data_IF_903030496731
#
_entry.id   IF_903030496731
#
_cell.length_a   1.000
_cell.length_b   1.000
_cell.length_c   1.000
_cell.angle_alpha   90.00
_cell.angle_beta   90.00
_cell.angle_gamma   90.00
#
_symmetry.space_group_name_H-M   'P 1'
#
loop_
_entity.id
_entity.type
_entity.pdbx_description
1 polymer ?
#
# COMPACT_ATOMS: atom_id res chain seq x y z
N UNK A 1 21.82 -10.68 -1.40
CA UNK A 1 21.20 -10.31 -0.93
C UNK A 1 21.79 -8.99 -0.81
N UNK A 2 22.80 -8.49 0.29
CA UNK A 2 23.38 -7.19 0.12
C UNK A 2 24.12 -6.23 -0.65
N UNK A 3 24.25 -6.99 -1.96
CA UNK A 3 24.82 -5.99 -3.35
C UNK A 3 23.48 -5.69 -4.32
N UNK A 4 22.25 -6.31 -4.06
CA UNK A 4 21.19 -6.10 -4.96
C UNK A 4 20.51 -4.99 -4.07
N UNK A 5 20.72 -5.12 -2.97
CA UNK A 5 20.06 -3.80 -1.87
C UNK A 5 21.22 -2.72 -2.12
N UNK A 6 22.30 -2.20 -1.99
CA UNK A 6 23.11 -1.32 -2.39
C UNK A 6 22.63 -1.32 -4.09
N UNK A 7 22.92 -1.75 -5.27
CA UNK A 7 22.55 -1.75 -6.28
C UNK A 7 21.05 -0.69 -6.47
N UNK A 8 20.27 -1.12 -5.66
CA UNK A 8 18.67 -0.20 -5.79
C UNK A 8 18.70 0.90 -5.07
N UNK A 9 19.28 0.93 -4.20
CA UNK A 9 19.92 2.59 -3.36
C UNK A 9 20.71 3.27 -4.64
N UNK A 10 21.62 2.58 -4.78
CA UNK A 10 22.04 3.68 -6.05
C UNK A 10 21.61 3.84 -7.10
N UNK A 11 20.60 3.12 -7.62
CA UNK A 11 19.65 3.60 -8.67
C UNK A 11 18.26 4.45 -8.39
N UNK A 12 18.29 4.31 -7.36
CA UNK A 12 16.70 5.09 -6.67
C UNK A 12 17.70 6.26 -6.40
N UNK A 13 18.77 6.46 -5.79
CA UNK A 13 19.34 7.68 -5.57
C UNK A 13 19.58 8.89 -6.93
N UNK A 14 19.24 8.33 -7.99
CA UNK A 14 19.35 8.95 -9.66
C UNK A 14 17.88 9.04 -9.75
N UNK A 15 17.03 9.37 -9.12
CA UNK A 15 15.77 9.02 -9.31
C UNK A 15 14.91 10.19 -8.57
N UNK A 16 14.40 11.21 -9.13
CA UNK A 16 13.58 12.51 -8.14
C UNK A 16 12.59 11.30 -7.54
N UNK A 17 12.38 11.43 -6.36
CA UNK A 17 11.24 10.65 -5.66
C UNK A 17 9.89 11.48 -6.10
N UNK A 18 9.89 12.60 -6.43
CA UNK A 18 7.89 13.04 -7.11
C UNK A 18 7.81 12.23 -7.95
N UNK A 19 8.75 11.45 -8.61
CA UNK A 19 8.15 10.52 -9.89
C UNK A 19 8.02 8.79 -9.57
N UNK A 20 8.03 8.56 -8.33
CA UNK A 20 8.07 7.59 -7.61
C UNK A 20 6.91 6.83 -7.02
N UNK A 21 6.63 5.99 -6.87
CA UNK A 21 4.66 5.34 -6.70
C UNK A 21 4.99 4.06 -6.31
N UNK A 22 5.04 3.79 -5.17
CA UNK A 22 4.92 2.61 -4.39
C UNK A 22 3.56 1.81 -4.40
N UNK A 23 3.69 0.54 -4.69
CA UNK A 23 2.44 -0.17 -5.21
C UNK A 23 2.84 -1.19 -4.59
N UNK A 24 1.76 -1.81 -3.57
CA UNK A 24 1.44 -3.18 -2.89
C UNK A 24 0.16 -3.20 -2.30
N UNK A 25 -0.14 -4.74 -1.78
CA UNK A 25 -0.98 -5.10 -1.36
C UNK A 25 -1.32 -5.45 0.08
N UNK A 26 -2.70 -4.63 0.96
CA UNK A 26 -2.58 -4.86 1.80
C UNK A 26 -4.26 -6.32 2.17
N UNK A 27 -4.12 -7.00 2.93
CA UNK A 27 -5.05 -7.77 3.29
C UNK A 27 -5.76 -6.57 4.81
N UNK A 28 -7.26 -6.68 4.98
CA UNK A 28 -7.95 -5.80 5.13
C UNK A 28 -9.03 -6.98 5.85
N UNK A 29 -9.42 -6.96 7.15
CA UNK A 29 -10.28 -7.44 7.47
C UNK A 29 -10.84 -7.38 8.31
N UNK A 30 -12.60 -7.78 9.16
CA UNK A 30 -13.62 -7.09 9.81
C UNK A 30 -13.17 -7.86 11.07
N UNK A 31 -12.19 -8.67 11.59
CA UNK A 31 -11.90 -8.84 12.68
C UNK A 31 -10.27 -8.02 13.19
N UNK A 32 -10.33 -7.10 12.72
CA UNK A 32 -9.15 -6.14 13.11
C UNK A 32 -9.33 -5.11 14.30
N UNK A 33 -9.04 -5.78 15.36
CA UNK A 33 -9.13 -5.24 16.56
C UNK A 33 -8.24 -4.47 17.38
N UNK A 34 -8.44 -3.92 18.46
CA UNK A 34 -7.16 -3.20 19.07
C UNK A 34 -6.34 -4.40 19.90
N UNK A 35 -5.10 -4.28 19.49
CA UNK A 35 -4.01 -5.39 20.16
C UNK A 35 -4.19 -4.85 21.65
N UNK A 36 -3.59 -3.98 22.15
CA UNK A 36 -3.10 -2.93 23.71
C UNK A 36 -4.63 -2.63 23.90
N UNK A 37 -4.44 -2.29 25.39
CA UNK A 37 -5.75 -1.22 26.00
C UNK A 37 -4.90 -1.02 27.18
N UNK A 38 -5.28 -0.10 27.96
CA UNK A 38 -4.71 0.07 29.16
C UNK A 38 -5.92 0.27 30.04
N UNK A 39 -5.23 -0.68 31.34
CA UNK A 39 -5.90 -0.40 32.47
C UNK A 39 -5.46 0.19 34.15
N UNK A 40 -5.82 -0.19 34.75
CA UNK A 40 -5.25 0.32 36.39
C UNK A 40 -4.22 -0.38 37.08
N UNK A 41 -3.21 -0.27 37.24
CA UNK A 41 -2.08 -1.17 38.22
C UNK A 41 -2.97 -1.83 38.91
N UNK A 42 -2.44 -3.82 38.51
CA UNK A 42 -2.96 -4.41 39.03
C UNK A 42 -4.13 -5.25 38.77
N UNK A 43 -4.80 -4.40 37.09
CA UNK A 43 -6.06 -5.02 36.35
C UNK A 43 -6.19 -5.63 35.08
N UNK A 44 -6.45 -5.96 34.60
CA UNK A 44 -6.76 -6.95 33.12
C UNK A 44 -7.24 -6.00 32.39
N UNK A 45 -6.48 -5.67 31.03
CA UNK A 45 -7.87 -4.82 29.98
C UNK A 45 -8.71 -6.13 29.30
N UNK A 46 -9.38 -5.86 29.28
CA UNK A 46 -10.75 -7.04 28.95
C UNK A 46 -11.34 -5.89 27.29
N UNK A 47 -11.12 -7.16 25.90
CA UNK A 47 -11.90 -6.57 24.95
C UNK A 47 -12.84 -7.71 24.30
N UNK A 48 -13.33 -7.58 23.09
CA UNK A 48 -14.32 -8.64 22.47
C UNK A 48 -13.53 -8.46 21.27
N UNK A 49 -13.12 -9.67 20.70
CA UNK A 49 -13.42 -9.76 19.45
C UNK A 49 -14.09 -10.40 18.30
N UNK A 50 -14.41 -10.42 17.39
CA UNK A 50 -15.46 -11.21 16.58
C UNK A 50 -15.14 -12.22 16.51
N UNK A 51 -16.08 -13.49 16.66
CA UNK A 51 -15.94 -14.88 15.69
C UNK A 51 -16.56 -14.77 14.70
N UNK A 52 -16.68 -16.31 14.61
CA UNK A 52 -17.60 -16.80 13.35
C UNK A 52 -16.57 -16.43 11.44
N UNK A 53 -17.51 -16.24 11.14
CA UNK A 53 -16.87 -15.82 9.57
C UNK A 53 -16.35 -14.40 9.48
N UNK A 54 -15.89 -14.34 8.90
CA UNK A 54 -14.99 -12.83 8.45
C UNK A 54 -14.92 -12.39 7.35
N UNK A 55 -14.73 -11.32 6.77
CA UNK A 55 -14.53 -11.19 5.52
C UNK A 55 -12.95 -10.68 5.08
N UNK A 56 -12.48 -10.77 4.81
CA UNK A 56 -10.70 -10.83 4.09
C UNK A 56 -10.49 -10.06 2.43
N UNK A 57 -11.18 -8.83 2.33
CA UNK A 57 -10.78 -8.38 1.20
C UNK A 57 -9.31 -8.00 0.97
N UNK A 58 -8.31 -7.86 0.00
CA UNK A 58 -6.95 -7.49 -0.44
C UNK A 58 -7.67 -6.25 -1.17
N UNK A 59 -6.69 -5.23 -0.18
CA UNK A 59 -6.65 -3.72 -0.99
C UNK A 59 -5.13 -3.42 -1.55
N UNK A 60 -5.24 -3.04 -2.79
CA UNK A 60 -4.58 -2.85 -3.37
C UNK A 60 -4.11 -1.56 -3.63
N UNK A 61 -2.96 -0.81 -3.35
CA UNK A 61 -3.47 0.41 -3.39
C UNK A 61 -1.65 1.04 -3.71
N UNK A 62 -1.28 2.60 -4.47
CA UNK A 62 -0.69 3.21 -4.49
C UNK A 62 -0.27 4.18 -3.74
N UNK A 63 1.01 4.74 -3.23
CA UNK A 63 1.61 5.79 -2.40
C UNK A 63 2.58 6.22 -3.32
N UNK A 64 2.11 7.84 -3.31
CA UNK A 64 3.04 8.60 -4.29
C UNK A 64 3.54 9.98 -2.95
N UNK A 65 4.41 11.05 -2.79
CA UNK A 65 4.55 11.61 -1.81
C UNK A 65 3.20 12.45 -1.17
N UNK A 66 2.67 12.88 -2.18
CA UNK A 66 1.29 13.58 -1.77
C UNK A 66 0.21 12.17 -1.23
N UNK A 67 0.32 11.21 -0.81
CA UNK A 67 -0.16 10.17 -0.04
C UNK A 67 -0.81 8.83 -1.11
N UNK A 68 -2.11 8.08 -0.53
CA UNK A 68 -2.38 7.03 -1.63
C UNK A 68 -3.13 8.01 -2.81
N UNK A 69 -2.54 8.01 -3.76
CA UNK A 69 -3.08 8.37 -4.89
C UNK A 69 -4.01 7.12 -5.76
N UNK A 70 -3.94 5.79 -5.65
CA UNK A 70 -4.81 4.85 -6.07
C UNK A 70 -5.08 4.00 -4.83
N UNK A 71 -5.97 3.49 -4.93
CA UNK A 71 -6.88 2.19 -4.38
C UNK A 71 -8.01 1.33 -4.90
N UNK A 72 -8.02 0.19 -4.64
CA UNK A 72 -9.17 -0.52 -5.14
C UNK A 72 -9.34 -2.28 -3.88
N UNK A 73 -9.86 -2.25 -3.36
CA UNK A 73 -10.70 -3.40 -2.63
C UNK A 73 -11.01 -4.49 -3.22
N UNK A 74 -10.68 -5.84 -3.00
CA UNK A 74 -11.21 -6.93 -4.24
C UNK A 74 -11.50 -8.21 -3.18
N UNK A 75 -12.90 -8.52 -3.32
CA UNK A 75 -13.01 -9.77 -2.26
C UNK A 75 -12.61 -11.24 -3.45
N UNK A 76 -10.98 -10.86 -3.20
CA UNK A 76 -10.70 -12.55 -4.40
C UNK A 76 -9.27 -12.46 -4.02
N UNK A 77 -8.19 -13.37 -4.61
CA UNK A 77 -6.81 -12.97 -4.57
C UNK A 77 -6.46 -11.89 -5.51
N UNK A 78 -5.35 -11.67 -5.59
CA UNK A 78 -4.55 -10.91 -6.40
C UNK A 78 -4.25 -11.48 -7.75
N UNK A 79 -4.89 -12.02 -8.73
CA UNK A 79 -4.21 -12.64 -9.85
C UNK A 79 -3.69 -11.50 -11.23
N UNK A 80 -2.75 -11.63 -12.13
CA UNK A 80 -2.43 -10.75 -12.81
C UNK A 80 -3.65 -10.01 -13.60
N UNK A 81 -4.91 -10.52 -13.51
CA UNK A 81 -6.06 -10.16 -14.39
C UNK A 81 -6.72 -9.38 -12.94
N UNK A 82 -6.98 -9.45 -12.31
CA UNK A 82 -7.44 -8.27 -11.13
C UNK A 82 -5.93 -7.49 -10.76
N UNK A 83 -4.82 -7.44 -10.84
CA UNK A 83 -3.90 -6.46 -10.96
C UNK A 83 -4.00 -5.67 -11.90
N UNK A 84 -4.37 -6.43 -13.36
CA UNK A 84 -4.21 -5.35 -14.49
C UNK A 84 -5.44 -4.47 -14.41
N UNK A 85 -6.79 -4.74 -13.79
CA UNK A 85 -8.00 -3.90 -13.69
C UNK A 85 -7.33 -3.08 -12.80
N UNK A 86 -6.66 -3.19 -11.53
CA UNK A 86 -6.49 -2.01 -11.31
C UNK A 86 -5.46 -1.03 -11.74
N UNK A 87 -4.44 -1.41 -12.61
CA UNK A 87 -3.53 -0.53 -12.99
C UNK A 87 -4.32 0.14 -14.24
N UNK A 88 -5.25 -0.27 -15.23
CA UNK A 88 -6.34 0.54 -15.93
C UNK A 88 -7.03 1.00 -15.38
N UNK A 89 -8.16 0.52 -14.28
CA UNK A 89 -8.33 1.30 -13.87
C UNK A 89 -8.81 2.56 -12.54
N UNK A 90 -8.00 2.09 -11.76
CA UNK A 90 -7.61 3.25 -10.53
C UNK A 90 -6.21 3.40 -10.69
N UNK A 91 -5.00 2.67 -11.20
CA UNK A 91 -3.67 3.41 -11.36
C UNK A 91 -3.33 4.44 -12.01
N UNK A 92 -4.07 4.04 -13.58
CA UNK A 92 -3.54 5.18 -14.83
C UNK A 92 -4.27 6.20 -14.78
N UNK A 93 -5.49 6.49 -14.48
CA UNK A 93 -6.33 7.44 -14.37
C UNK A 93 -5.46 8.43 -13.11
N UNK A 94 -5.16 7.69 -11.99
CA UNK A 94 -5.00 8.88 -11.06
C UNK A 94 -3.15 9.23 -11.35
N UNK A 95 -2.74 8.95 -11.98
CA UNK A 95 -1.27 9.25 -12.82
C UNK A 95 -1.04 9.98 -14.18
N UNK A 96 -2.44 10.56 -14.32
CA UNK A 96 -2.66 11.35 -15.41
C UNK A 96 -2.21 12.60 -15.57
N UNK A 97 -2.03 13.19 -14.17
CA UNK A 97 -1.04 14.18 -13.50
C UNK A 97 0.52 14.33 -13.66
N UNK A 98 1.04 13.27 -13.41
CA UNK A 98 2.28 13.18 -13.40
C UNK A 98 3.34 12.09 -14.59
N UNK A 99 3.64 13.11 -15.15
CA UNK A 99 4.42 13.06 -16.20
C UNK A 99 5.64 11.84 -15.93
N UNK A 100 6.03 10.95 -16.63
CA UNK A 100 7.38 10.07 -16.16
C UNK A 100 7.44 9.72 -14.55
N UNK A 101 5.92 9.33 -14.40
CA UNK A 101 6.08 8.52 -13.11
C UNK A 101 6.77 7.07 -13.33
N UNK A 102 7.35 6.57 -12.56
CA UNK A 102 7.92 5.21 -12.02
C UNK A 102 7.10 4.23 -11.14
N UNK A 103 6.37 3.18 -11.59
CA UNK A 103 5.91 2.46 -10.28
C UNK A 103 7.04 1.74 -10.23
N UNK A 104 6.59 1.41 -8.75
CA UNK A 104 7.59 0.33 -7.55
C UNK A 104 6.97 -0.58 -7.08
N UNK A 105 6.74 -1.76 -7.45
CA UNK A 105 5.96 -2.60 -6.99
C UNK A 105 7.18 -4.06 -6.65
N UNK A 106 6.79 -4.68 -5.78
CA UNK A 106 7.54 -6.31 -5.18
C UNK A 106 7.70 -7.49 -6.64
N UNK A 107 8.29 -8.17 -6.86
CA UNK A 107 9.15 -9.29 -7.62
C UNK A 107 7.61 -10.45 -7.55
N UNK A 108 6.50 -10.06 -6.83
CA UNK A 108 5.59 -11.23 -6.95
C UNK A 108 4.90 -11.32 -8.88
N UNK A 109 4.97 -12.71 -9.13
CA UNK A 109 4.53 -13.03 -10.39
C UNK A 109 3.42 -12.15 -11.43
N UNK A 110 2.30 -11.85 -10.20
CA UNK A 110 1.22 -11.53 -11.06
C UNK A 110 1.55 -9.95 -11.59
N UNK A 111 2.36 -9.39 -10.56
CA UNK A 111 3.36 -8.22 -11.06
C UNK A 111 4.14 -8.10 -12.30
N UNK A 112 4.86 -8.85 -12.36
CA UNK A 112 5.85 -9.16 -13.88
C UNK A 112 4.79 -9.77 -14.89
N UNK A 113 3.58 -9.85 -14.80
CA UNK A 113 2.93 -10.58 -15.97
C UNK A 113 3.10 -9.34 -17.36
N UNK A 114 3.42 -10.49 -18.33
CA UNK A 114 3.27 -9.55 -19.58
C UNK A 114 2.07 -8.65 -19.70
N UNK A 115 0.94 -9.15 -19.63
CA UNK A 115 -0.25 -8.12 -19.67
C UNK A 115 -0.24 -6.77 -18.59
N UNK A 116 0.40 -6.92 -17.52
CA UNK A 116 0.38 -5.88 -16.78
C UNK A 116 1.74 -4.66 -17.29
N UNK A 117 2.53 -5.58 -17.54
CA UNK A 117 3.70 -4.86 -17.85
C UNK A 117 3.30 -3.87 -19.06
N UNK A 118 2.51 -4.43 -20.15
CA UNK A 118 2.01 -4.05 -21.65
C UNK A 118 0.82 -2.39 -21.38
N UNK A 119 0.23 -2.35 -20.36
CA UNK A 119 -0.54 -1.83 -19.63
C UNK A 119 -0.15 -0.66 -19.08
N UNK A 120 1.26 -0.62 -18.75
CA UNK A 120 2.43 0.46 -17.43
C UNK A 120 2.60 1.28 -18.98
N UNK A 121 3.33 0.49 -20.06
CA UNK A 121 4.30 0.65 -21.04
C UNK A 121 3.25 2.13 -21.55
N UNK A 122 2.16 1.33 -22.24
CA UNK A 122 0.85 1.98 -22.89
C UNK A 122 0.72 3.12 -22.30
N UNK A 123 0.45 3.05 -20.89
CA UNK A 123 0.17 4.60 -20.08
C UNK A 123 1.28 5.48 -20.36
N UNK A 124 3.09 4.85 -20.79
CA UNK A 124 3.80 5.38 -20.85
C UNK A 124 4.19 5.81 -18.90
N UNK A 125 4.14 5.25 -17.88
CA UNK A 125 4.66 4.42 -17.03
C UNK A 125 5.80 3.80 -16.56
N UNK A 126 6.82 4.34 -16.72
CA UNK A 126 8.44 3.63 -15.71
C UNK A 126 7.57 2.55 -14.52
N UNK A 127 8.27 1.56 -14.89
CA UNK A 127 8.47 0.20 -13.77
C UNK A 127 9.94 0.35 -13.06
N UNK A 128 9.52 -0.40 -12.23
CA UNK A 128 11.08 -0.73 -11.24
C UNK A 128 10.59 -2.38 -9.99
N UNK A 129 11.18 -2.99 -10.06
CA UNK A 129 11.32 -3.92 -8.95
C UNK A 129 12.41 -3.55 -7.89
N UNK A 130 11.89 -3.41 -6.74
CA UNK A 130 12.95 -3.46 -5.50
C UNK A 130 13.74 -4.82 -5.43
N UNK A 131 14.62 -5.15 -4.52
CA UNK A 131 15.10 -6.36 -4.16
C UNK A 131 14.04 -7.21 -3.55
N UNK A 132 13.59 -8.27 -3.68
CA UNK A 132 12.96 -9.59 -2.74
C UNK A 132 13.32 -8.96 -1.57
N UNK A 133 12.31 -9.43 -0.42
CA UNK A 133 12.48 -9.67 1.14
C UNK A 133 12.60 -8.44 1.69
N UNK A 134 12.56 -6.75 0.83
CA UNK A 134 12.65 -5.54 1.24
C UNK A 134 11.81 -5.04 1.44
N UNK A 135 10.85 -5.03 2.80
CA UNK A 135 10.17 -4.24 2.77
C UNK A 135 10.17 -2.80 3.55
N UNK A 136 11.71 -2.69 4.17
CA UNK A 136 12.13 -1.43 4.65
C UNK A 136 12.40 -0.68 3.77
N UNK A 137 12.35 -1.09 2.23
CA UNK A 137 12.75 0.11 1.31
C UNK A 137 11.09 0.28 0.10
N UNK A 138 10.21 -0.21 0.88
CA UNK A 138 8.91 0.56 0.49
C UNK A 138 8.18 1.23 1.62
N UNK A 139 7.88 2.15 0.88
CA UNK A 139 7.30 3.42 2.42
C UNK A 139 5.54 2.80 2.11
N UNK A 140 5.01 2.26 1.34
CA UNK A 140 3.64 2.01 1.39
C UNK A 140 3.26 0.95 2.31
N UNK A 141 4.66 0.15 3.25
CA UNK A 141 4.07 -0.79 3.79
C UNK A 141 3.54 -0.05 5.53
N UNK A 142 4.58 1.23 5.84
CA UNK A 142 3.87 2.35 6.42
C UNK A 142 2.68 2.78 6.59
N UNK A 143 2.11 2.93 5.33
CA UNK A 143 1.02 3.33 5.05
C UNK A 143 0.00 2.71 5.49
N UNK A 144 0.10 1.37 4.81
CA UNK A 144 -0.71 -0.14 5.40
C UNK A 144 -0.89 -0.26 7.14
N UNK A 145 0.49 0.05 7.62
CA UNK A 145 0.45 -0.15 8.85
C UNK A 145 -0.81 1.06 9.67
N UNK A 146 -0.36 2.12 9.33
CA UNK A 146 -1.22 3.22 9.61
C UNK A 146 -2.77 3.13 9.26
N UNK A 147 -2.73 2.56 8.19
CA UNK A 147 -4.64 2.34 7.58
C UNK A 147 -4.92 1.20 8.65
N UNK A 148 -4.23 0.51 9.33
CA UNK A 148 -4.78 -1.00 9.71
C UNK A 148 -5.23 -0.40 11.27
N UNK A 149 -4.19 0.68 11.92
CA UNK A 149 -4.31 1.00 13.08
C UNK A 149 -5.90 1.56 13.22
N UNK A 150 -5.99 2.70 12.06
CA UNK A 150 -7.04 3.76 12.25
C UNK A 150 -8.37 2.54 11.81
N UNK A 151 -8.32 1.25 10.77
CA UNK A 151 -9.36 0.53 11.07
C UNK A 151 -9.77 -0.10 12.73
N UNK A 152 -8.80 -0.49 12.82
CA UNK A 152 -9.31 -1.33 14.66
C UNK A 152 -9.53 -0.13 15.24
N UNK A 153 -9.67 1.35 15.08
CA UNK A 153 -9.71 1.83 15.85
C UNK A 153 -11.29 2.48 15.54
N UNK A 154 -11.47 2.27 14.44
CA UNK A 154 -13.39 2.27 13.96
C UNK A 154 -14.29 1.27 14.22
N UNK A 155 -13.06 -0.29 14.20
CA UNK A 155 -14.05 -1.19 14.92
C UNK A 155 -15.45 -2.19 13.45
N UNK A 156 -14.76 -1.81 12.42
CA UNK A 156 -16.05 -1.97 11.25
C UNK A 156 -15.81 -3.76 11.38
N UNK A 157 -17.11 -3.93 12.12
CA UNK A 157 -17.27 -5.36 12.04
C UNK A 157 -18.30 -6.15 10.62
N UNK A 158 -18.47 -5.40 9.74
CA UNK A 158 -19.04 -5.89 8.19
C UNK A 158 -18.57 -5.29 7.25
N UNK A 159 -18.39 -6.31 6.45
CA UNK A 159 -18.04 -5.94 5.15
C UNK A 159 -18.51 -3.93 4.41
N UNK A 160 -20.01 -4.25 4.61
CA UNK A 160 -20.34 -2.50 4.23
C UNK A 160 -19.74 -1.55 5.05
N UNK A 161 -19.41 -1.91 6.65
CA UNK A 161 -18.79 -0.67 7.51
C UNK A 161 -17.59 -0.54 7.04
N UNK A 162 -16.63 -1.77 6.83
CA UNK A 162 -15.57 -1.89 6.27
C UNK A 162 -15.19 -1.21 5.09
N UNK A 163 -16.22 -1.32 4.01
CA UNK A 163 -15.83 -0.28 2.76
C UNK A 163 -16.48 0.85 2.91
N UNK A 164 -17.19 1.42 3.51
CA UNK A 164 -17.57 2.56 4.04
C UNK A 164 -16.45 3.41 4.81
N UNK A 165 -15.63 2.86 5.23
CA UNK A 165 -14.69 3.20 5.75
C UNK A 165 -13.28 4.10 5.00
N UNK A 166 -13.30 2.97 4.54
CA UNK A 166 -11.73 2.97 3.61
C UNK A 166 -11.80 4.39 2.90
N UNK A 167 -12.51 4.91 1.90
CA UNK A 167 -12.19 6.12 1.28
C UNK A 167 -11.79 6.93 2.56
N UNK A 168 -12.33 7.63 4.29
CA UNK A 168 -12.30 8.54 5.12
C UNK A 168 -10.58 8.13 5.58
N UNK A 169 -10.49 6.59 5.78
CA UNK A 169 -9.24 6.49 6.41
C UNK A 169 -7.96 6.37 5.47
N UNK A 170 -8.55 6.00 4.07
CA UNK A 170 -7.06 6.35 3.22
C UNK A 170 -6.62 7.79 3.05
N UNK A 171 -7.58 8.13 3.11
CA UNK A 171 -7.45 10.18 2.79
C UNK A 171 -7.01 10.26 4.07
N UNK A 172 -6.70 10.18 5.18
CA UNK A 172 -6.38 10.60 6.66
C UNK A 172 -4.53 10.04 6.47
N UNK A 173 -4.20 9.67 5.32
CA UNK A 173 -3.03 9.19 5.05
C UNK A 173 -2.40 10.52 4.50
N UNK A 174 -1.73 11.48 5.14
CA UNK A 174 -1.03 13.23 4.79
C UNK A 174 -0.57 12.95 3.69
N UNK A 175 0.09 13.73 2.56
CA UNK A 175 1.05 13.79 2.14
C UNK A 175 2.67 14.38 2.91
N UNK A 176 2.33 14.89 4.16
CA UNK A 176 3.38 14.38 4.97
C UNK A 176 3.74 13.08 5.56
N UNK A 177 2.93 12.35 5.70
CA UNK A 177 3.03 11.19 6.60
C UNK A 177 4.44 10.79 5.14
N UNK A 178 3.51 10.16 3.76
CA UNK A 178 4.22 9.96 2.59
C UNK A 178 5.34 10.65 2.48
N UNK A 179 5.64 11.40 2.95
CA UNK A 179 7.41 12.32 2.80
C UNK A 179 8.06 12.05 3.39
N UNK A 180 7.63 11.81 5.18
CA UNK A 180 8.20 11.24 6.35
C UNK A 180 8.98 9.97 6.23
N UNK A 181 7.96 8.63 5.29
CA UNK A 181 7.80 7.28 5.35
C UNK A 181 8.70 7.15 4.32
N UNK A 182 8.65 7.83 3.11
CA UNK A 182 9.80 8.02 1.68
C UNK A 182 11.48 8.07 2.18
N UNK A 183 11.59 9.35 3.31
CA UNK A 183 12.64 9.38 3.78
C UNK A 183 13.70 8.34 5.10
N UNK A 184 12.07 8.09 6.05
CA UNK A 184 12.55 6.39 6.32
C UNK A 184 13.20 5.57 5.33
N UNK A 185 12.54 5.01 4.41
CA UNK A 185 12.74 4.26 3.72
C UNK A 185 13.98 4.38 2.61
N UNK A 186 14.84 6.01 2.74
CA UNK A 186 15.66 6.24 2.24
C UNK A 186 15.84 7.12 0.82
N UNK A 187 14.54 7.42 0.67
CA UNK A 187 14.03 8.28 -0.70
C UNK A 187 14.06 9.57 -0.10
N UNK A 188 15.07 10.75 -0.67
CA UNK A 188 15.03 12.22 -0.15
C UNK A 188 14.11 12.79 -0.66
N UNK A 189 13.13 13.03 -0.74
CA UNK A 189 12.01 13.75 -1.01
C UNK A 189 12.79 15.66 -0.66
N UNK A 190 12.83 16.41 -1.05
CA UNK A 190 13.07 18.06 -1.17
C UNK A 190 11.86 18.37 -0.74
#
# INVERSE_FOLDING_TARGET
MAAARAAWRAEAAGIDPARLVFLDESGIDTRLVRTHARAPRGRRAHGQAPGGHWHRPTLIGALALDGVCAAMAVAAATTAAVFRAFVEQALVPALRGRPGAIVVMDNLAAHKAATVREALDRAGLGHRYPPAYSPDMNPIEQAWSKLKARLRSRAARSREALERALPGELGAITGQDARNWFRHAGYQPN
#
